data_IF_642216896053
#
_entry.id   IF_642216896053
#
_cell.length_a   1.000
_cell.length_b   1.000
_cell.length_c   1.000
_cell.angle_alpha   90.00
_cell.angle_beta   90.00
_cell.angle_gamma   90.00
#
_symmetry.space_group_name_H-M   'P 1'
#
loop_
_entity.id
_entity.type
_entity.pdbx_description
1 polymer ?
#
# COMPACT_ATOMS: atom_id res chain seq x y z
N UNK A 1 -25.92 20.47 -15.43
CA UNK A 1 -24.87 20.69 -15.79
C UNK A 1 -24.04 19.12 -15.23
N UNK A 2 -23.51 18.52 -16.30
CA UNK A 2 -23.02 17.36 -16.22
C UNK A 2 -21.36 17.98 -16.44
N UNK A 3 -20.43 17.94 -15.35
CA UNK A 3 -19.27 18.10 -16.37
C UNK A 3 -18.09 17.51 -15.29
N UNK A 4 -17.47 16.29 -15.50
CA UNK A 4 -17.00 14.81 -15.64
C UNK A 4 -15.42 15.57 -15.58
N UNK A 5 -14.39 14.81 -15.33
CA UNK A 5 -12.93 14.89 -15.25
C UNK A 5 -12.33 16.01 -14.46
N UNK A 6 -11.03 15.86 -13.95
CA UNK A 6 -10.34 15.07 -14.16
C UNK A 6 -9.25 14.72 -13.37
N UNK A 7 -8.65 13.98 -12.82
CA UNK A 7 -7.34 13.42 -12.44
C UNK A 7 -6.38 14.23 -11.87
N UNK A 8 -6.05 14.60 -10.52
CA UNK A 8 -4.80 15.31 -10.72
C UNK A 8 -4.04 14.76 -9.20
N UNK A 9 -3.30 14.13 -8.71
CA UNK A 9 -2.04 14.33 -8.07
C UNK A 9 -1.26 12.74 -8.17
N UNK A 10 -0.55 12.76 -9.35
CA UNK A 10 0.41 11.44 -9.07
C UNK A 10 1.95 11.86 -8.78
N UNK A 11 2.02 13.27 -7.94
CA UNK A 11 3.57 13.63 -7.54
C UNK A 11 3.59 12.13 -6.31
N UNK A 12 4.47 11.13 -6.93
CA UNK A 12 4.73 10.42 -5.90
C UNK A 12 6.09 10.91 -5.05
N UNK A 13 5.57 11.48 -4.09
CA UNK A 13 6.49 12.17 -3.25
C UNK A 13 6.87 10.56 -2.80
N UNK A 14 8.55 11.36 -3.25
CA UNK A 14 9.70 10.41 -2.21
C UNK A 14 9.64 10.08 -0.67
N UNK A 15 8.84 11.11 -0.17
CA UNK A 15 8.94 10.75 1.14
C UNK A 15 7.89 9.82 1.78
N UNK A 16 7.15 9.56 0.67
CA UNK A 16 5.72 8.39 1.01
C UNK A 16 6.07 6.75 1.30
N UNK A 17 7.18 6.52 0.85
CA UNK A 17 7.78 5.11 0.75
C UNK A 17 7.88 4.82 2.43
N UNK A 18 7.26 3.37 2.49
CA UNK A 18 7.06 2.79 4.07
C UNK A 18 7.80 1.59 3.94
N UNK A 19 8.42 0.77 4.96
CA UNK A 19 8.91 -0.48 4.65
C UNK A 19 7.89 -1.49 5.24
N UNK A 20 8.33 -2.61 5.60
CA UNK A 20 7.62 -3.87 6.22
C UNK A 20 6.78 -3.43 7.33
N UNK A 21 7.77 -3.20 8.56
CA UNK A 21 7.42 -2.64 9.84
C UNK A 21 6.17 -1.74 9.54
N UNK A 22 6.23 -0.95 8.95
CA UNK A 22 5.47 0.31 8.80
C UNK A 22 3.80 -0.45 8.47
N UNK A 23 4.26 -0.66 7.75
CA UNK A 23 2.47 -1.56 7.24
C UNK A 23 2.02 -2.83 8.35
N UNK A 24 3.05 -3.30 9.17
CA UNK A 24 2.63 -4.35 10.05
C UNK A 24 1.72 -2.73 10.54
N UNK A 25 2.30 -1.95 11.51
CA UNK A 25 1.67 -0.52 11.76
C UNK A 25 0.56 -0.45 11.76
N UNK A 26 0.65 -0.18 10.56
CA UNK A 26 -1.01 0.15 9.77
C UNK A 26 -1.75 -0.86 9.82
N UNK A 27 -2.11 -2.05 9.41
CA UNK A 27 -2.52 -3.02 10.30
C UNK A 27 -2.74 -3.43 11.50
N UNK A 28 -2.59 -2.06 12.39
CA UNK A 28 -2.46 -3.00 13.81
C UNK A 28 -2.02 -3.38 14.79
N UNK A 29 -0.65 -4.00 13.77
CA UNK A 29 -0.12 -5.26 14.57
C UNK A 29 -0.56 -6.34 14.58
N UNK A 30 -1.98 -6.57 13.71
CA UNK A 30 -2.22 -7.40 13.54
C UNK A 30 -2.64 -8.89 12.51
N UNK A 31 -1.29 -8.36 11.37
CA UNK A 31 -0.27 -9.13 10.50
C UNK A 31 1.27 -9.45 10.79
N UNK A 32 1.96 -10.24 10.43
CA UNK A 32 3.33 -10.76 10.35
C UNK A 32 3.65 -10.07 9.10
N UNK A 33 5.01 -10.11 8.81
CA UNK A 33 5.93 -10.43 8.15
C UNK A 33 5.76 -10.95 7.03
N UNK A 34 5.41 -12.78 7.35
CA UNK A 34 5.25 -13.65 6.54
C UNK A 34 3.98 -13.79 5.30
N UNK A 35 2.91 -13.13 6.34
CA UNK A 35 1.67 -12.78 5.33
C UNK A 35 2.18 -11.38 4.16
N UNK A 36 2.44 -10.36 4.80
CA UNK A 36 3.10 -9.31 3.90
C UNK A 36 3.75 -9.84 2.61
N UNK A 37 4.94 -10.85 2.91
CA UNK A 37 5.62 -11.41 1.57
C UNK A 37 4.57 -12.33 1.00
N UNK A 38 3.78 -12.74 1.55
CA UNK A 38 3.13 -14.13 0.96
C UNK A 38 2.04 -12.88 -0.13
N UNK A 39 1.76 -11.58 0.22
CA UNK A 39 0.88 -10.86 -0.46
C UNK A 39 2.25 -10.26 -1.57
N UNK A 40 3.08 -10.23 -1.49
CA UNK A 40 4.18 -9.43 -2.64
C UNK A 40 4.27 -10.68 -3.41
N UNK A 41 4.71 -12.10 -2.71
CA UNK A 41 4.56 -13.16 -3.88
C UNK A 41 3.46 -13.18 -4.90
N UNK A 42 2.46 -13.48 -4.24
CA UNK A 42 1.00 -13.36 -4.85
C UNK A 42 0.70 -12.31 -5.53
N UNK A 43 1.15 -11.29 -5.54
CA UNK A 43 1.46 -9.76 -6.38
C UNK A 43 0.18 -8.96 -5.86
N UNK A 44 -0.62 -9.45 -4.43
CA UNK A 44 -1.59 -8.91 -4.18
C UNK A 44 -1.34 -7.20 -3.34
N UNK A 45 -0.10 -7.43 -3.37
CA UNK A 45 0.30 -6.23 -2.60
C UNK A 45 1.66 -5.01 -3.18
N UNK A 46 1.08 -4.47 -4.32
CA UNK A 46 2.75 -3.90 -5.36
C UNK A 46 3.95 -3.35 -4.10
N UNK A 47 5.24 -3.71 -4.18
CA UNK A 47 5.87 -3.63 -3.16
C UNK A 47 7.67 -3.24 -4.49
N UNK A 48 8.47 -2.69 -4.23
CA UNK A 48 9.76 -2.60 -4.59
C UNK A 48 10.86 -3.03 -3.65
N UNK A 49 11.99 -3.78 -4.53
CA UNK A 49 12.61 -4.27 -3.65
C UNK A 49 14.47 -3.36 -3.88
N UNK A 50 14.43 -2.78 -2.82
CA UNK A 50 15.77 -1.64 -2.71
C UNK A 50 17.03 -2.91 -1.49
N UNK A 51 17.74 -3.04 -2.30
CA UNK A 51 18.86 -3.99 -1.79
C UNK A 51 17.82 -5.40 -1.26
N UNK A 52 18.15 -5.87 0.33
CA UNK A 52 17.81 -6.91 0.59
C UNK A 52 16.19 -6.07 1.46
N UNK A 53 15.61 -5.19 0.90
CA UNK A 53 14.45 -4.64 1.88
C UNK A 53 13.19 -4.43 0.77
N UNK A 54 11.87 -4.54 1.13
CA UNK A 54 10.46 -4.12 0.40
C UNK A 54 10.41 -2.91 0.88
N UNK A 55 10.04 -2.09 0.39
CA UNK A 55 9.53 -0.62 0.26
C UNK A 55 8.28 -0.58 -0.13
N UNK A 56 7.06 0.27 0.16
CA UNK A 56 5.52 0.24 -0.49
C UNK A 56 5.08 1.60 -0.35
N UNK A 57 4.56 2.28 -1.38
CA UNK A 57 4.24 3.34 -1.33
C UNK A 57 2.51 3.73 -0.09
N UNK A 58 2.82 4.29 0.68
CA UNK A 58 1.81 4.10 1.93
C UNK A 58 0.29 4.30 1.37
N UNK A 59 0.13 5.36 0.76
CA UNK A 59 -0.97 5.15 -0.47
C UNK A 59 -1.62 4.37 -1.10
N UNK A 60 -0.97 3.35 -1.54
CA UNK A 60 -1.39 2.18 -1.89
C UNK A 60 -1.23 1.07 -0.94
N UNK A 61 -0.38 1.54 -0.06
CA UNK A 61 -0.68 0.08 1.32
C UNK A 61 -2.37 0.44 2.24
N UNK A 62 -2.68 1.67 2.24
CA UNK A 62 -4.50 2.14 2.30
C UNK A 62 -5.40 1.88 1.45
N UNK A 63 -4.78 1.70 0.07
CA UNK A 63 -6.15 1.75 -0.56
C UNK A 63 -6.28 0.37 -0.79
N UNK A 64 -5.37 -0.75 -0.62
CA UNK A 64 -4.94 -2.12 -0.30
C UNK A 64 -5.73 -2.43 1.01
N UNK A 65 -5.74 -1.55 1.99
CA UNK A 65 -6.16 -1.66 3.34
C UNK A 65 -7.99 -1.67 3.33
N UNK A 66 -7.93 -0.20 2.61
CA UNK A 66 -9.58 0.08 2.92
C UNK A 66 -10.40 -1.02 2.01
N UNK A 67 -9.96 -2.25 0.66
CA UNK A 67 -10.48 -3.25 -0.03
C UNK A 67 -10.57 -4.43 0.41
N UNK A 68 -9.41 -4.63 1.40
CA UNK A 68 -9.84 -6.00 2.10
C UNK A 68 -10.77 -5.79 3.58
N UNK A 69 -10.96 -4.58 4.19
CA UNK A 69 -11.70 -4.31 5.26
C UNK A 69 -12.93 -3.97 4.53
N UNK A 70 -13.43 -3.72 3.47
CA UNK A 70 -14.59 -3.50 2.84
C UNK A 70 -15.13 -1.77 2.70
N UNK A 71 -13.98 -1.29 3.20
CA UNK A 71 -13.99 0.01 3.38
C UNK A 71 -14.63 0.90 1.76
N UNK A 72 -13.93 0.63 0.87
CA UNK A 72 -13.97 0.97 -0.16
C UNK A 72 -15.22 0.58 -0.84
N UNK A 73 -16.22 1.60 -1.04
CA UNK A 73 -17.90 1.76 -1.32
C UNK A 73 -17.31 2.37 -2.68
#
# INVERSE_FOLDING_TARGET
MNEEKNTKDSTINSEDLIYVEDVIKMFGGKITKNIIYAWIREKKLPAMKVGRRFVFSRKRVQAFMAKRLGLAS
#
